data_IF_418964574094
#
_entry.id   IF_418964574094
#
_cell.length_a   1.000
_cell.length_b   1.000
_cell.length_c   1.000
_cell.angle_alpha   90.00
_cell.angle_beta   90.00
_cell.angle_gamma   90.00
#
_symmetry.space_group_name_H-M   'P 1'
#
loop_
_entity.id
_entity.type
_entity.pdbx_description
1 polymer ?
#
# COMPACT_ATOMS: atom_id res chain seq x y z
N UNK A 1 19.56 -15.35 57.44
CA UNK A 1 19.49 -13.95 57.80
C UNK A 1 17.98 -13.40 57.30
N UNK A 2 16.95 -13.28 58.54
CA UNK A 2 15.77 -12.34 57.76
C UNK A 2 15.53 -11.02 58.48
N UNK A 3 15.15 -10.54 57.66
CA UNK A 3 15.12 -8.67 57.99
C UNK A 3 13.52 -9.15 57.89
N UNK A 4 12.94 -8.20 59.24
CA UNK A 4 11.45 -7.98 59.04
C UNK A 4 11.48 -6.49 59.31
N UNK A 5 11.19 -5.58 58.86
CA UNK A 5 10.70 -4.41 59.55
C UNK A 5 9.39 -3.60 58.83
N UNK A 6 8.17 -4.41 59.23
CA UNK A 6 7.64 -2.76 60.45
C UNK A 6 6.71 -1.95 59.63
N UNK A 7 5.51 -2.26 59.68
CA UNK A 7 4.42 -1.16 59.05
C UNK A 7 4.53 0.21 59.78
N UNK A 8 4.20 1.20 59.62
CA UNK A 8 4.08 2.53 60.02
C UNK A 8 2.81 3.08 59.37
N UNK A 9 0.89 2.87 59.54
CA UNK A 9 0.19 3.34 59.34
C UNK A 9 0.31 5.25 59.74
N UNK A 10 0.10 5.80 58.74
CA UNK A 10 -0.44 7.40 59.27
C UNK A 10 -1.68 7.55 58.37
N UNK A 11 -2.96 7.38 59.11
CA UNK A 11 -3.99 8.37 58.82
C UNK A 11 -4.03 9.18 59.02
N UNK A 12 -4.67 10.41 58.08
CA UNK A 12 -4.90 11.99 58.24
C UNK A 12 -6.12 12.05 57.09
N UNK A 13 -7.07 12.07 57.84
CA UNK A 13 -8.91 13.38 57.75
C UNK A 13 -8.55 13.97 56.42
N UNK A 14 -9.71 13.76 55.48
CA UNK A 14 -10.41 14.99 55.34
C UNK A 14 -9.74 16.55 54.32
N UNK A 15 -10.54 16.30 53.06
CA UNK A 15 -10.64 17.40 52.93
C UNK A 15 -11.69 17.51 51.32
N UNK A 16 -13.07 17.60 51.69
CA UNK A 16 -13.88 17.95 50.13
C UNK A 16 -13.40 19.14 48.93
N UNK A 17 -13.05 18.63 48.00
CA UNK A 17 -13.42 19.66 47.15
C UNK A 17 -14.66 19.17 45.99
N UNK A 18 -15.31 18.98 46.05
CA UNK A 18 -16.52 18.82 44.84
C UNK A 18 -16.34 19.65 43.99
N UNK A 19 -15.67 20.29 43.06
CA UNK A 19 -15.38 20.81 42.18
C UNK A 19 -15.88 19.94 40.95
N UNK A 20 -17.53 20.30 40.85
CA UNK A 20 -17.91 19.66 39.57
C UNK A 20 -16.70 20.37 38.38
N UNK A 21 -16.28 19.65 37.68
CA UNK A 21 -15.90 19.70 36.49
C UNK A 21 -16.93 19.47 35.38
N UNK A 22 -17.52 20.09 35.24
CA UNK A 22 -18.55 20.56 33.84
C UNK A 22 -17.34 20.46 32.52
N UNK A 23 -17.84 18.92 32.31
CA UNK A 23 -17.41 18.20 31.08
C UNK A 23 -17.92 19.18 30.17
N UNK A 24 -16.81 20.45 30.02
CA UNK A 24 -17.52 21.12 28.43
C UNK A 24 -16.75 19.47 27.59
N UNK A 25 -18.23 18.92 27.47
CA UNK A 25 -18.19 18.74 26.05
C UNK A 25 -17.68 19.64 25.11
N UNK A 26 -16.54 19.88 24.41
CA UNK A 26 -16.18 20.99 23.40
C UNK A 26 -16.69 19.78 22.34
N UNK A 27 -17.95 20.45 21.67
CA UNK A 27 -18.21 19.70 19.69
C UNK A 27 -16.87 19.89 19.33
N UNK A 28 -16.34 18.95 20.05
CA UNK A 28 -15.21 18.17 18.55
C UNK A 28 -15.51 18.66 17.12
N UNK A 29 -15.15 19.63 16.01
CA UNK A 29 -15.99 19.55 14.84
C UNK A 29 -15.69 18.13 14.10
N UNK A 30 -16.59 17.37 13.63
CA UNK A 30 -17.09 16.40 13.08
C UNK A 30 -16.31 16.66 11.71
N UNK A 31 -15.04 16.10 12.20
CA UNK A 31 -13.70 15.29 11.96
C UNK A 31 -13.66 16.06 10.10
N UNK A 32 -12.45 17.03 10.67
CA UNK A 32 -11.31 16.66 9.89
C UNK A 32 -11.14 15.38 9.94
N UNK A 33 -11.38 14.40 8.81
CA UNK A 33 -10.82 13.16 8.80
C UNK A 33 -9.03 12.82 8.57
N UNK A 34 -8.78 12.59 9.91
CA UNK A 34 -6.96 12.80 9.62
C UNK A 34 -7.05 11.62 8.66
N UNK A 35 -6.22 11.82 7.64
CA UNK A 35 -5.63 11.37 6.16
C UNK A 35 -5.18 10.24 7.24
N UNK A 36 -5.76 8.86 7.21
CA UNK A 36 -5.01 7.44 7.59
C UNK A 36 -3.59 7.10 6.48
N UNK A 37 -2.76 7.05 6.77
CA UNK A 37 -1.61 6.88 6.22
C UNK A 37 -1.46 5.09 6.58
N UNK A 38 -0.86 4.68 5.71
CA UNK A 38 -0.10 3.21 5.71
C UNK A 38 0.80 3.44 7.11
N UNK A 39 1.39 2.56 7.79
CA UNK A 39 2.36 2.54 8.73
C UNK A 39 3.33 2.26 8.01
N UNK A 40 4.27 3.13 8.32
CA UNK A 40 5.84 2.60 7.56
C UNK A 40 6.69 1.88 8.29
N UNK A 41 7.55 1.21 7.49
CA UNK A 41 8.95 0.32 7.97
C UNK A 41 9.45 1.49 8.19
N UNK A 42 10.47 1.31 9.53
CA UNK A 42 11.64 1.60 9.76
C UNK A 42 12.90 1.92 8.53
N UNK A 43 12.83 1.20 7.55
CA UNK A 43 14.16 1.77 6.67
C UNK A 43 13.62 2.46 5.52
N UNK A 44 12.28 2.99 5.57
CA UNK A 44 11.91 3.53 4.48
C UNK A 44 11.19 5.29 5.51
N UNK A 45 10.76 5.11 6.46
CA UNK A 45 10.70 6.24 7.28
C UNK A 45 11.02 7.85 7.36
N UNK A 46 12.67 7.46 6.88
CA UNK A 46 13.41 8.90 6.42
C UNK A 46 13.10 9.28 4.97
N UNK A 47 12.74 8.38 4.17
CA UNK A 47 12.63 8.57 2.88
C UNK A 47 11.49 9.37 2.41
N UNK A 48 12.34 10.63 1.73
CA UNK A 48 10.82 11.38 1.08
C UNK A 48 9.64 11.10 1.18
N UNK A 49 8.84 10.99 1.09
CA UNK A 49 7.36 11.00 0.42
C UNK A 49 7.24 11.74 -0.68
N UNK A 50 6.37 10.97 -2.01
CA UNK A 50 5.75 11.83 -3.40
C UNK A 50 4.70 11.26 -3.29
N UNK A 51 3.98 12.34 -3.36
CA UNK A 51 2.39 12.31 -4.24
C UNK A 51 2.51 11.78 -5.45
N UNK A 52 1.31 10.98 -6.09
CA UNK A 52 1.46 10.79 -7.73
C UNK A 52 0.46 12.24 -8.54
N UNK A 53 -0.36 12.92 -7.31
CA UNK A 53 -0.70 14.27 -7.56
C UNK A 53 -2.19 14.19 -8.22
N UNK A 54 -3.20 12.86 -8.02
CA UNK A 54 -4.60 12.71 -8.84
C UNK A 54 -4.60 11.62 -7.88
N UNK A 55 -6.15 11.82 -7.56
CA UNK A 55 -6.96 11.11 -6.35
C UNK A 55 -8.31 10.42 -7.32
N UNK A 56 -7.74 9.95 -8.92
CA UNK A 56 -8.72 9.05 -9.95
C UNK A 56 -8.07 9.43 -10.50
N UNK A 57 -8.20 8.28 -10.97
CA UNK A 57 -7.58 7.66 -12.79
C UNK A 57 -8.66 7.98 -13.86
N UNK A 58 -9.93 7.21 -13.81
CA UNK A 58 -10.36 6.98 -14.61
C UNK A 58 -9.86 6.22 -15.91
N UNK A 59 -10.44 5.77 -17.19
CA UNK A 59 -9.55 5.08 -18.29
C UNK A 59 -8.36 5.47 -18.75
N UNK A 60 -8.01 7.09 -19.29
CA UNK A 60 -7.30 7.04 -19.78
C UNK A 60 -6.84 8.55 -19.14
N UNK A 61 -5.27 8.78 -19.08
CA UNK A 61 -4.87 9.90 -18.59
C UNK A 61 -3.27 10.37 -18.49
N UNK A 62 -2.64 11.26 -18.33
CA UNK A 62 -1.56 11.41 -18.15
C UNK A 62 -1.20 12.48 -16.48
N UNK A 63 -0.14 12.27 -15.92
CA UNK A 63 0.35 12.94 -14.48
C UNK A 63 1.93 12.79 -14.86
N UNK A 64 2.65 13.52 -13.53
CA UNK A 64 3.92 13.88 -13.59
C UNK A 64 3.94 13.61 -12.16
N UNK A 65 5.62 12.37 -12.04
CA UNK A 65 5.92 11.89 -10.82
C UNK A 65 7.34 12.30 -10.87
N UNK A 66 7.88 13.25 -10.05
CA UNK A 66 8.95 13.68 -9.93
C UNK A 66 9.85 14.49 -11.35
N UNK A 67 8.77 14.94 -11.75
CA UNK A 67 8.92 15.67 -12.98
C UNK A 67 9.18 15.07 -14.22
N UNK A 68 8.88 13.64 -14.06
CA UNK A 68 8.88 12.52 -15.15
C UNK A 68 7.50 12.46 -15.73
N UNK A 69 7.22 12.05 -17.17
CA UNK A 69 5.76 12.12 -17.18
C UNK A 69 5.34 10.45 -17.06
N UNK A 70 4.16 10.31 -16.89
CA UNK A 70 3.29 9.34 -17.12
C UNK A 70 2.17 9.19 -18.08
N UNK A 71 1.95 8.31 -18.41
CA UNK A 71 0.61 8.27 -19.73
C UNK A 71 -0.24 6.52 -19.14
N UNK A 72 -0.88 6.58 -19.05
CA UNK A 72 -1.83 5.50 -18.65
C UNK A 72 -3.17 5.54 -19.84
N UNK A 73 -3.15 3.95 -20.09
CA UNK A 73 -4.56 3.57 -20.64
C UNK A 73 -5.33 2.13 -19.73
N UNK A 74 -6.37 2.57 -19.14
CA UNK A 74 -6.83 1.26 -18.24
C UNK A 74 -8.11 0.63 -19.34
N UNK A 75 -8.28 -0.77 -18.56
CA UNK A 75 -9.02 -1.77 -19.55
C UNK A 75 -10.71 -1.60 -18.76
N UNK A 76 -10.57 -0.91 -17.53
CA UNK A 76 -11.87 -0.04 -16.84
C UNK A 76 -11.53 0.69 -15.67
N UNK A 77 -12.81 1.72 -15.78
CA UNK A 77 -12.79 3.07 -14.76
C UNK A 77 -12.75 2.76 -13.56
N UNK A 78 -13.08 1.72 -13.04
CA UNK A 78 -12.40 0.90 -11.53
C UNK A 78 -11.98 -0.08 -11.58
N UNK A 79 -10.24 -0.15 -11.01
CA UNK A 79 -9.90 -1.56 -10.73
C UNK A 79 -9.51 -1.43 -9.41
N UNK A 80 -9.41 -2.30 -8.83
CA UNK A 80 -9.38 -2.74 -8.01
C UNK A 80 -8.79 -4.16 -7.29
N UNK A 81 -7.57 -4.16 -6.71
CA UNK A 81 -6.47 -5.45 -6.47
C UNK A 81 -7.06 -6.44 -5.77
N UNK A 82 -8.46 -5.95 -5.16
CA UNK A 82 -9.09 -7.03 -4.04
C UNK A 82 -10.45 -7.70 -4.44
N UNK A 83 -10.67 -6.93 -5.85
CA UNK A 83 -11.94 -7.47 -6.00
C UNK A 83 -11.87 -8.12 -7.42
N UNK A 84 -12.61 -8.93 -7.59
CA UNK A 84 -12.56 -9.44 -8.44
C UNK A 84 -12.55 -8.87 -10.56
N UNK A 85 -11.99 -9.01 -11.44
CA UNK A 85 -11.69 -8.91 -12.48
C UNK A 85 -12.74 -9.24 -13.36
N UNK A 86 -13.29 -8.00 -13.80
CA UNK A 86 -14.66 -8.31 -15.03
C UNK A 86 -14.12 -9.05 -16.27
N UNK A 87 -14.69 -10.22 -16.59
CA UNK A 87 -14.47 -11.16 -17.29
C UNK A 87 -14.39 -10.61 -18.56
N UNK A 88 -14.62 -9.30 -18.81
CA UNK A 88 -14.25 -8.43 -20.39
C UNK A 88 -12.55 -7.98 -20.39
N UNK A 89 -12.37 -8.28 -19.15
CA UNK A 89 -10.80 -6.63 -19.38
C UNK A 89 -9.91 -8.07 -19.07
N UNK A 90 -8.89 -8.28 -19.84
CA UNK A 90 -8.21 -8.95 -19.97
C UNK A 90 -6.62 -7.91 -20.29
N UNK A 91 -6.94 -6.74 -20.69
CA UNK A 91 -5.47 -6.16 -20.63
C UNK A 91 -5.89 -4.89 -19.55
N UNK A 92 -5.65 -5.07 -18.32
CA UNK A 92 -6.59 -3.82 -17.56
C UNK A 92 -5.66 -2.48 -17.33
N UNK A 93 -4.41 -2.58 -17.52
CA UNK A 93 -3.51 -1.66 -17.68
C UNK A 93 -2.57 -1.61 -18.77
N UNK A 94 -1.83 -0.38 -19.60
CA UNK A 94 -1.03 -0.05 -20.19
C UNK A 94 -0.50 1.34 -19.70
N UNK A 95 0.80 1.79 -19.28
CA UNK A 95 1.17 3.35 -19.44
C UNK A 95 2.90 3.00 -19.88
N UNK A 96 2.87 4.25 -20.35
CA UNK A 96 4.01 4.68 -20.37
C UNK A 96 4.94 5.51 -19.01
N UNK A 97 6.21 5.59 -19.26
CA UNK A 97 6.68 6.69 -17.88
C UNK A 97 8.25 7.42 -18.56
N UNK A 98 8.92 7.99 -18.71
CA UNK A 98 9.59 9.05 -19.05
C UNK A 98 10.74 9.29 -17.83
N UNK A 99 11.39 7.87 -17.54
CA UNK A 99 12.29 7.93 -16.67
C UNK A 99 13.55 8.39 -16.80
N UNK A 100 14.48 8.73 -15.69
CA UNK A 100 15.79 9.27 -15.92
C UNK A 100 17.11 8.16 -16.57
N UNK A 101 16.20 6.81 -16.63
CA UNK A 101 16.67 5.57 -17.00
C UNK A 101 16.44 5.25 -18.63
N UNK A 102 15.30 6.76 -19.40
CA UNK A 102 14.90 6.45 -20.29
C UNK A 102 13.43 5.69 -20.46
N UNK A 103 12.87 6.05 -21.29
CA UNK A 103 11.28 5.43 -21.44
C UNK A 103 11.11 4.39 -20.93
N UNK A 104 10.18 4.30 -19.87
CA UNK A 104 9.74 2.42 -19.91
C UNK A 104 8.05 2.43 -20.50
N UNK A 105 7.88 1.26 -21.04
CA UNK A 105 6.37 1.27 -21.42
C UNK A 105 6.05 -0.37 -21.19
N UNK A 106 4.82 -0.13 -20.28
CA UNK A 106 4.54 -1.90 -20.07
C UNK A 106 3.02 -1.94 -20.65
N UNK A 107 2.87 -3.41 -20.35
CA UNK A 107 1.65 -3.71 -20.77
C UNK A 107 1.13 -4.94 -19.76
N UNK A 108 -0.13 -4.95 -19.14
CA UNK A 108 -0.29 -5.30 -18.03
C UNK A 108 -1.74 -6.23 -18.28
N UNK A 109 -1.17 -7.49 -17.92
CA UNK A 109 -2.50 -8.64 -18.18
C UNK A 109 -2.96 -9.09 -16.88
N UNK A 110 -4.41 -9.33 -16.74
CA UNK A 110 -5.40 -9.61 -15.37
C UNK A 110 -5.71 -10.57 -15.51
N UNK A 111 -5.65 -11.88 -14.75
CA UNK A 111 -6.86 -13.18 -14.87
C UNK A 111 -7.16 -13.50 -13.36
N UNK A 112 -8.27 -13.81 -13.07
CA UNK A 112 -8.67 -14.68 -12.35
C UNK A 112 -8.55 -16.54 -12.16
N UNK A 113 -7.57 -16.86 -11.23
CA UNK A 113 -7.27 -18.32 -11.73
C UNK A 113 -8.92 -19.21 -11.47
N UNK A 114 -8.62 -20.30 -11.67
CA UNK A 114 -10.04 -21.14 -11.65
C UNK A 114 -9.80 -21.41 -10.00
N UNK A 115 -10.85 -21.91 -9.49
CA UNK A 115 -11.34 -22.26 -8.02
C UNK A 115 -10.91 -23.52 -7.98
N UNK A 116 -9.61 -24.20 -7.61
CA UNK A 116 -9.01 -25.62 -6.99
C UNK A 116 -10.80 -26.06 -6.40
N UNK A 117 -10.99 -27.27 -6.51
CA UNK A 117 -12.23 -27.90 -5.54
C UNK A 117 -12.15 -28.15 -4.11
N UNK A 118 -11.20 -27.54 -3.10
CA UNK A 118 -10.72 -27.75 -2.20
C UNK A 118 -10.73 -26.21 -1.45
N UNK A 119 -10.93 -25.23 -1.83
CA UNK A 119 -10.70 -23.63 -1.24
C UNK A 119 -12.57 -23.14 -0.77
N UNK A 120 -12.00 -23.15 0.47
CA UNK A 120 -13.13 -22.80 1.70
C UNK A 120 -13.27 -20.68 1.78
N UNK A 121 -12.26 -20.32 0.61
CA UNK A 121 -12.52 -19.20 0.25
C UNK A 121 -13.00 -18.09 -0.61
N UNK A 122 -14.45 -19.11 -0.66
CA UNK A 122 -15.27 -18.69 -1.80
C UNK A 122 -15.26 -17.62 -2.45
N UNK A 123 -15.60 -16.37 -1.28
CA UNK A 123 -16.40 -15.53 -1.40
C UNK A 123 -15.03 -13.78 -1.96
N UNK A 124 -13.71 -14.52 -2.16
CA UNK A 124 -12.76 -13.40 -2.67
C UNK A 124 -11.81 -13.84 -3.45
N UNK A 125 -12.24 -13.85 -4.56
CA UNK A 125 -11.30 -14.93 -6.09
C UNK A 125 -10.21 -12.94 -6.57
N UNK A 126 -8.82 -13.24 -5.57
CA UNK A 126 -8.43 -11.92 -6.02
C UNK A 126 -7.69 -12.84 -7.41
N UNK A 127 -7.85 -11.68 -8.41
CA UNK A 127 -7.13 -11.46 -9.68
C UNK A 127 -5.47 -11.65 -9.39
N UNK A 128 -5.12 -12.39 -10.83
CA UNK A 128 -2.73 -12.04 -10.83
C UNK A 128 -3.29 -10.77 -11.64
N UNK A 129 -2.31 -9.75 -11.65
CA UNK A 129 -1.77 -8.59 -11.96
C UNK A 129 -0.27 -9.13 -12.66
N UNK A 130 -0.12 -9.51 -14.13
CA UNK A 130 1.30 -9.71 -14.53
C UNK A 130 1.66 -8.45 -15.54
N UNK A 131 2.92 -7.43 -15.42
CA UNK A 131 2.88 -6.76 -15.90
C UNK A 131 4.49 -7.37 -16.70
N UNK A 132 4.43 -6.56 -18.48
CA UNK A 132 5.36 -6.86 -19.16
C UNK A 132 6.37 -5.21 -19.36
N UNK A 133 7.75 -5.15 -19.34
CA UNK A 133 8.19 -3.83 -19.67
C UNK A 133 9.38 -4.50 -21.37
N UNK A 134 9.20 -4.13 -22.39
CA UNK A 134 9.92 -4.37 -22.96
C UNK A 134 11.20 -2.82 -23.00
N UNK A 135 12.00 -2.90 -24.10
CA UNK A 135 13.26 -3.87 -24.31
C UNK A 135 14.75 -3.69 -23.22
N UNK A 136 15.50 -4.69 -23.06
CA UNK A 136 16.83 -5.35 -23.10
C UNK A 136 17.05 -4.21 -21.64
N UNK A 137 16.85 -4.53 -20.10
CA UNK A 137 16.85 -6.00 -19.82
C UNK A 137 15.22 -5.80 -20.06
N UNK A 138 14.49 -6.64 -20.18
CA UNK A 138 12.94 -6.82 -20.21
C UNK A 138 12.93 -7.07 -18.06
N UNK A 139 11.69 -6.76 -18.11
CA UNK A 139 11.15 -6.55 -16.74
C UNK A 139 9.72 -7.29 -17.00
N UNK A 140 9.78 -7.53 -15.74
CA UNK A 140 8.30 -8.45 -15.60
C UNK A 140 8.04 -8.50 -13.69
N UNK A 141 6.29 -7.93 -13.62
CA UNK A 141 5.64 -7.88 -12.33
C UNK A 141 4.78 -9.22 -11.99
N UNK A 142 4.68 -9.78 -11.54
CA UNK A 142 3.72 -10.55 -11.54
C UNK A 142 3.34 -10.57 -9.35
N UNK A 143 1.73 -10.27 -9.52
CA UNK A 143 1.32 -10.05 -7.94
C UNK A 143 -0.01 -10.48 -7.85
N UNK A 144 -0.63 -11.61 -7.19
CA UNK A 144 -1.16 -12.63 -6.92
C UNK A 144 -1.91 -13.27 -5.16
N UNK A 145 -2.50 -14.06 -5.43
CA UNK A 145 -2.89 -14.13 -3.81
C UNK A 145 -1.77 -14.73 -2.96
N UNK A 146 -1.77 -14.08 -2.35
CA UNK A 146 -0.56 -14.29 -0.89
C UNK A 146 -0.88 -15.50 -0.15
N UNK A 147 0.06 -15.98 1.28
CA UNK A 147 -0.45 -16.61 2.03
C UNK A 147 -1.47 -15.68 3.11
N UNK A 148 -2.12 -16.36 3.36
CA UNK A 148 -3.48 -15.99 4.91
C UNK A 148 -2.18 -15.84 5.92
N UNK A 149 -2.51 -14.33 6.31
CA UNK A 149 -1.66 -14.07 7.50
C UNK A 149 -2.45 -13.73 9.02
N UNK A 150 -2.92 -14.39 9.91
CA UNK A 150 -3.81 -13.97 10.61
C UNK A 150 -5.53 -13.82 10.34
N UNK A 151 -5.64 -14.78 9.25
CA UNK A 151 -7.12 -14.27 8.98
C UNK A 151 -7.36 -13.34 7.87
N UNK A 152 -6.12 -12.83 7.57
CA UNK A 152 -6.57 -11.75 6.37
C UNK A 152 -5.72 -12.08 5.33
N UNK A 153 -6.07 -12.26 3.75
CA UNK A 153 -5.62 -12.24 2.42
C UNK A 153 -4.49 -10.87 2.36
N UNK A 154 -3.39 -11.62 2.16
CA UNK A 154 -2.45 -10.88 1.63
C UNK A 154 -2.13 -10.70 -0.17
N UNK A 155 -1.46 -9.92 -0.39
CA UNK A 155 -1.14 -10.13 -1.72
C UNK A 155 -0.10 -9.80 -1.93
N UNK A 156 0.97 -10.69 -2.56
CA UNK A 156 2.55 -11.20 -2.72
C UNK A 156 2.98 -10.99 -4.08
N UNK A 157 4.46 -10.65 -4.33
CA UNK A 157 4.15 -11.06 -5.61
C UNK A 157 5.86 -10.39 -6.03
N UNK A 158 6.21 -10.60 -6.91
CA UNK A 158 7.60 -10.35 -7.41
C UNK A 158 8.02 -9.25 -9.01
N UNK A 159 8.43 -8.12 -8.66
CA UNK A 159 9.33 -7.37 -10.02
C UNK A 159 10.31 -7.99 -10.12
N UNK A 160 10.69 -8.33 -10.96
CA UNK A 160 12.31 -8.64 -11.81
C UNK A 160 13.30 -8.04 -12.81
N UNK A 161 14.08 -7.98 -12.82
CA UNK A 161 14.76 -6.89 -14.25
C UNK A 161 16.17 -7.35 -14.26
N UNK A 162 16.88 -8.17 -15.02
CA UNK A 162 17.66 -8.56 -14.97
C UNK A 162 18.12 -9.53 -13.94
N UNK A 163 19.34 -9.06 -13.08
CA UNK A 163 19.69 -10.12 -11.83
C UNK A 163 19.07 -9.23 -10.51
N UNK A 164 18.18 -8.23 -10.80
CA UNK A 164 17.12 -7.65 -9.89
C UNK A 164 16.14 -7.94 -9.41
N UNK A 165 15.53 -8.60 -8.69
CA UNK A 165 14.58 -9.00 -7.76
C UNK A 165 14.06 -7.96 -6.90
N UNK A 166 12.58 -7.59 -6.90
CA UNK A 166 11.94 -6.95 -5.60
C UNK A 166 10.74 -7.64 -5.59
N UNK A 167 10.78 -7.78 -4.06
CA UNK A 167 9.63 -8.81 -3.70
C UNK A 167 8.57 -7.54 -3.32
N UNK A 168 7.31 -7.91 -3.60
CA UNK A 168 5.78 -7.30 -3.13
C UNK A 168 5.37 -7.53 -2.20
N UNK A 169 4.77 -7.16 -1.19
CA UNK A 169 4.13 -7.54 0.07
C UNK A 169 2.58 -6.10 0.28
N UNK A 170 1.57 -6.91 0.38
CA UNK A 170 0.60 -5.55 1.16
C UNK A 170 1.07 -5.49 2.17
N UNK A 171 0.36 -4.16 2.70
CA UNK A 171 0.57 -3.50 3.74
C UNK A 171 -0.90 -3.71 4.67
N UNK A 172 -1.14 -3.71 5.23
CA UNK A 172 -2.62 -3.64 6.07
C UNK A 172 -2.77 -3.03 7.58
N UNK A 173 -1.67 -2.26 7.99
CA UNK A 173 -1.59 -1.40 9.22
C UNK A 173 -1.59 0.23 9.01
N UNK A 174 -2.33 0.55 9.08
CA UNK A 174 -2.01 2.29 9.53
C UNK A 174 -1.62 2.68 10.42
N UNK A 175 -0.74 3.77 10.54
CA UNK A 175 -0.32 4.50 11.30
C UNK A 175 -0.97 5.18 12.63
N UNK A 176 -0.01 4.44 13.58
CA UNK A 176 -1.10 4.69 14.89
C UNK A 176 -1.66 3.44 15.53
N UNK A 177 -2.29 2.70 14.52
CA UNK A 177 -3.33 1.39 14.53
C UNK A 177 -2.51 -0.03 14.72
N UNK A 178 -2.76 -0.49 16.07
CA UNK A 178 -2.46 -2.04 16.10
C UNK A 178 -3.52 -3.03 15.38
N UNK A 179 -4.26 -2.57 14.80
CA UNK A 179 -5.40 -3.75 14.24
C UNK A 179 -5.36 -3.68 13.14
N UNK A 180 -5.00 -4.72 12.27
CA UNK A 180 -4.74 -4.49 10.57
C UNK A 180 -6.07 -4.79 10.25
N UNK A 181 -6.27 -3.89 8.68
CA UNK A 181 -7.30 -3.81 8.37
C UNK A 181 -7.67 -5.23 7.04
N UNK A 182 -8.78 -5.39 6.81
CA UNK A 182 -8.84 -6.69 6.12
C UNK A 182 -8.81 -6.14 4.77
N UNK A 183 -8.82 -5.20 4.05
CA UNK A 183 -8.09 -4.32 3.04
C UNK A 183 -6.94 -4.49 3.19
N UNK A 184 -5.85 -3.99 2.16
CA UNK A 184 -4.58 -3.96 1.89
C UNK A 184 -5.27 -2.45 1.96
N UNK A 185 -3.96 -1.53 2.64
CA UNK A 185 -3.75 0.15 2.74
C UNK A 185 -2.81 0.49 1.82
N UNK A 186 -1.90 -0.67 1.20
CA UNK A 186 -0.56 -0.37 0.47
C UNK A 186 0.07 -1.67 0.23
N UNK A 187 1.40 -1.22 -0.48
CA UNK A 187 2.03 -1.94 -0.47
C UNK A 187 3.99 -1.58 -0.20
N UNK A 188 4.50 -2.85 0.25
CA UNK A 188 5.95 -2.96 0.88
C UNK A 188 6.99 -3.41 -0.04
N UNK A 189 7.71 -2.54 -0.86
CA UNK A 189 8.98 -3.26 -2.07
C UNK A 189 9.65 -3.67 -1.24
N UNK A 190 10.40 -5.06 -1.30
CA UNK A 190 11.36 -5.17 -0.76
C UNK A 190 12.91 -6.16 -1.71
N UNK A 191 14.04 -5.48 -1.47
CA UNK A 191 14.86 -6.02 -1.99
C UNK A 191 15.78 -6.83 -0.84
N UNK A 192 16.51 -7.95 -0.82
CA UNK A 192 16.96 -8.57 -0.12
C UNK A 192 16.39 -8.71 0.68
N UNK A 193 15.44 -9.19 1.49
CA UNK A 193 14.37 -9.06 2.65
C UNK A 193 14.36 -7.87 3.15
N UNK A 194 15.03 -6.41 2.98
CA UNK A 194 14.80 -5.04 3.32
C UNK A 194 13.56 -4.15 2.29
N UNK A 195 12.76 -3.78 3.30
CA UNK A 195 11.90 -2.66 2.50
C UNK A 195 12.70 -1.83 2.00
N UNK A 196 12.58 -1.64 0.72
CA UNK A 196 13.75 -0.21 0.06
C UNK A 196 12.73 0.69 -0.42
N UNK A 197 11.36 0.53 -0.73
CA UNK A 197 10.23 1.17 -0.74
C UNK A 197 8.91 1.20 -0.96
N UNK A 198 7.88 2.01 -0.40
CA UNK A 198 6.46 1.92 0.00
C UNK A 198 5.48 2.45 -0.93
N UNK A 199 4.55 1.89 -1.37
CA UNK A 199 3.44 2.35 -1.60
C UNK A 199 1.99 2.62 -0.63
N UNK A 200 2.11 3.70 -0.35
CA UNK A 200 0.64 4.02 0.24
C UNK A 200 -0.41 4.41 -0.73
N UNK A 201 -1.91 3.41 -0.32
CA UNK A 201 -3.23 3.94 -0.88
C UNK A 201 -4.46 3.88 0.21
N UNK A 202 -3.84 4.15 1.22
CA UNK A 202 -4.90 4.44 2.32
C UNK A 202 -5.79 6.09 1.99
N UNK A 203 -5.32 6.48 1.47
CA UNK A 203 -5.68 8.00 0.76
C UNK A 203 -6.47 8.08 -0.44
N UNK A 204 -6.99 9.23 -0.60
CA UNK A 204 -7.35 9.54 -2.11
C UNK A 204 -6.39 9.55 -3.10
N UNK A 205 -4.97 9.85 -2.82
CA UNK A 205 -3.86 10.16 -3.78
C UNK A 205 -2.82 8.94 -3.23
N UNK A 206 -2.14 8.07 -4.40
CA UNK A 206 -0.86 7.30 -3.95
C UNK A 206 0.25 7.84 -3.54
N UNK A 207 1.17 7.51 -2.78
CA UNK A 207 1.98 8.15 -2.01
C UNK A 207 3.03 6.95 -1.92
N UNK A 208 4.43 7.58 -2.46
CA UNK A 208 5.28 6.73 -2.82
C UNK A 208 6.41 7.18 -1.69
N UNK A 209 7.19 6.10 -1.16
CA UNK A 209 8.81 6.24 -0.60
C UNK A 209 9.52 5.39 -1.49
N UNK A 210 10.96 6.15 -2.38
CA UNK A 210 11.57 5.17 -2.86
C UNK A 210 13.01 5.65 -3.44
N UNK A 211 13.78 5.08 -3.62
CA UNK A 211 15.61 5.48 -3.54
C UNK A 211 15.61 6.26 -4.83
N UNK A 212 16.32 7.25 -5.28
CA UNK A 212 16.32 7.54 -5.99
C UNK A 212 15.86 7.12 -7.66
N UNK A 213 15.42 7.48 -8.08
CA UNK A 213 14.52 6.96 -9.88
C UNK A 213 15.69 6.93 -10.76
N UNK A 214 16.97 7.45 -10.24
CA UNK A 214 17.89 6.99 -12.03
C UNK A 214 19.13 6.06 -11.57
N UNK A 215 18.53 5.26 -10.16
CA UNK A 215 19.37 3.82 -9.70
C UNK A 215 18.30 2.70 -10.23
N UNK A 216 19.29 1.61 -10.46
CA UNK A 216 18.30 0.34 -11.03
C UNK A 216 17.49 0.17 -10.33
N UNK A 217 17.57 0.15 -8.77
CA UNK A 217 16.67 -0.05 -7.43
C UNK A 217 15.46 0.81 -7.63
N UNK A 218 15.91 2.20 -7.61
CA UNK A 218 14.53 2.84 -7.88
C UNK A 218 13.82 3.34 -9.01
N UNK A 219 14.77 2.64 -10.34
CA UNK A 219 13.53 2.29 -11.32
C UNK A 219 12.55 1.26 -11.01
N UNK A 220 13.15 0.41 -10.57
CA UNK A 220 12.04 -0.47 -10.17
C UNK A 220 11.51 -0.89 -9.42
N UNK A 221 11.58 0.14 -8.22
CA UNK A 221 10.83 0.44 -7.25
C UNK A 221 9.45 1.58 -8.22
N UNK A 222 10.06 2.44 -8.90
CA UNK A 222 9.07 3.14 -9.64
C UNK A 222 7.95 2.60 -10.80
N UNK A 223 7.99 1.52 -11.53
CA UNK A 223 8.05 0.51 -12.24
C UNK A 223 6.27 -0.42 -11.38
N UNK A 224 7.35 -0.76 -10.39
CA UNK A 224 6.27 -1.85 -9.73
C UNK A 224 5.46 -0.63 -8.66
N UNK A 225 5.42 0.48 -8.42
CA UNK A 225 4.76 0.94 -7.87
C UNK A 225 3.44 1.93 -8.61
N UNK A 226 4.06 2.57 -9.74
CA UNK A 226 3.02 2.50 -10.97
C UNK A 226 2.20 1.66 -11.34
N UNK A 227 2.54 0.45 -11.39
CA UNK A 227 2.17 -0.59 -11.71
C UNK A 227 0.62 -0.57 -10.99
N UNK A 228 1.04 -0.98 -9.50
CA UNK A 228 0.12 -0.95 -8.28
C UNK A 228 -0.89 0.28 -8.53
N UNK A 229 -0.54 1.33 -8.51
CA UNK A 229 -1.20 2.68 -8.16
C UNK A 229 -2.46 2.73 -8.83
N UNK A 230 -2.21 2.23 -10.36
CA UNK A 230 -2.48 2.44 -11.60
C UNK A 230 -4.02 1.71 -11.43
N UNK A 231 -3.65 0.37 -11.10
CA UNK A 231 -4.81 -0.89 -11.28
C UNK A 231 -5.74 -0.79 -9.55
N UNK A 232 -5.04 0.47 -8.82
CA UNK A 232 -5.82 0.81 -7.33
C UNK A 232 -7.15 1.87 -7.54
N UNK A 233 -8.04 1.68 -7.72
CA UNK A 233 -9.03 2.56 -7.30
C UNK A 233 -9.13 2.82 -5.64
N UNK A 234 -9.30 3.94 -4.83
CA UNK A 234 -9.56 3.75 -3.66
C UNK A 234 -11.10 3.38 -3.67
N UNK A 235 -11.71 2.75 -2.73
CA UNK A 235 -13.51 2.59 -2.98
C UNK A 235 -13.65 3.53 -2.39
N UNK A 236 -14.99 4.20 -2.86
CA UNK A 236 -16.22 4.88 -2.36
C UNK A 236 -16.49 5.06 -1.19
N UNK A 237 -15.59 6.51 -0.60
CA UNK A 237 -15.46 6.50 0.91
C UNK A 237 -16.99 6.66 1.56
#
# INVERSE_FOLDING_TARGET
>A
MRQRFSTVSVSALLILLLAGCASVRDGRPVGERRDQRMAQSPSVAGVAEESFGKSAWGAKGDFTLSGQRVRYERGADKLALFEPLAPSVRTPLRFSWAGPAGDSASVCEGWTPEQTANGRLADSKPWVLSCKWGSAPAAMLQIGEGQMRRGKLSREGAYRRGELTLGLRSAHLYEGNAQPQTAAVGYEMLHQGTVVGSLDLSGSVPRLRRPDPGTPLGRAVTEAALALALVSEPAPR
#
